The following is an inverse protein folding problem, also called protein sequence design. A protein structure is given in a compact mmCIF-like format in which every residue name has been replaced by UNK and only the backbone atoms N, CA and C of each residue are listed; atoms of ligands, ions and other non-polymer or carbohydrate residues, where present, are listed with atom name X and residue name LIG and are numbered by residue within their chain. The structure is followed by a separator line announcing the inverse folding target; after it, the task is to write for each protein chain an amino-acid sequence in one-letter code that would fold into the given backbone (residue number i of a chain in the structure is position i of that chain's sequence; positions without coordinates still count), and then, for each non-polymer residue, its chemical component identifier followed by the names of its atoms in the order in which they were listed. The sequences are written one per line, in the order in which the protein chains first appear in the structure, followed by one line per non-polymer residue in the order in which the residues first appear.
data_IF_912158302933
#
_entry.id   IF_912158302933
#
_cell.length_a   1.000
_cell.length_b   1.000
_cell.length_c   1.000
_cell.angle_alpha   90.00
_cell.angle_beta   90.00
_cell.angle_gamma   90.00
#
_symmetry.space_group_name_H-M   'P 1'
#
loop_
_entity.id
_entity.type
_entity.pdbx_description
1 polymer ?
#
# COMPACT_ATOMS: atom_id res chain seq x y z
N UNK A 1 49.67 -11.80 13.52
CA UNK A 1 51.04 -12.23 12.66
C UNK A 1 49.94 -12.45 10.79
N UNK A 2 50.37 -11.33 10.00
CA UNK A 2 50.34 -11.42 8.83
C UNK A 2 50.41 -9.60 8.28
N UNK A 3 51.75 -9.62 7.71
CA UNK A 3 52.32 -8.48 7.51
C UNK A 3 51.88 -8.07 5.98
N UNK A 4 51.17 -6.56 6.71
CA UNK A 4 51.65 -5.51 5.83
C UNK A 4 52.49 -5.50 4.13
N UNK A 5 51.57 -5.07 3.20
CA UNK A 5 52.31 -4.03 1.83
C UNK A 5 51.91 -2.33 1.82
N UNK A 6 52.07 -1.71 2.24
CA UNK A 6 52.02 -0.37 1.59
C UNK A 6 53.13 -0.09 0.56
N UNK A 7 53.09 0.51 -0.10
CA UNK A 7 54.12 1.40 -0.92
C UNK A 7 53.69 2.33 -1.42
N UNK A 8 54.17 3.53 -1.18
CA UNK A 8 54.47 4.56 -1.63
C UNK A 8 55.13 4.80 -2.90
N UNK A 9 54.91 5.87 -4.45
CA UNK A 9 56.22 6.03 -4.88
C UNK A 9 55.51 7.12 -5.04
N UNK A 10 56.33 8.25 -5.08
CA UNK A 10 55.86 9.61 -5.60
C UNK A 10 57.47 9.58 -6.49
N UNK A 11 56.94 10.58 -7.47
CA UNK A 11 58.35 10.61 -8.35
C UNK A 11 57.58 12.36 -8.95
N UNK A 12 58.81 13.34 -8.45
CA UNK A 12 58.94 14.68 -8.86
C UNK A 12 59.12 14.31 -10.60
N UNK A 13 58.33 15.25 -11.47
CA UNK A 13 59.26 15.81 -12.39
C UNK A 13 58.37 16.59 -13.96
N UNK A 14 59.29 17.71 -13.74
CA UNK A 14 58.98 18.32 -15.03
C UNK A 14 57.64 18.79 -15.13
N UNK A 15 57.84 20.67 -14.71
CA UNK A 15 57.27 22.10 -15.65
C UNK A 15 57.77 21.71 -17.08
N UNK A 16 57.14 21.61 -17.79
CA UNK A 16 57.13 22.24 -19.16
C UNK A 16 56.01 23.16 -19.63
N UNK A 17 56.12 24.41 -19.52
CA UNK A 17 55.49 25.16 -20.36
C UNK A 17 55.52 25.14 -22.22
N UNK A 18 54.58 24.54 -22.48
CA UNK A 18 54.53 24.99 -24.09
C UNK A 18 52.93 25.11 -24.08
N UNK A 19 52.51 26.96 -24.95
CA UNK A 19 51.82 27.28 -25.04
C UNK A 19 51.42 27.19 -26.75
N UNK A 20 50.56 25.85 -26.63
CA UNK A 20 50.22 25.55 -28.10
C UNK A 20 48.59 25.67 -27.70
N UNK A 21 47.86 26.71 -27.99
CA UNK A 21 46.72 26.82 -28.91
C UNK A 21 45.79 25.93 -29.53
N UNK A 22 45.77 24.54 -29.03
CA UNK A 22 45.25 23.70 -30.10
C UNK A 22 43.54 23.79 -29.92
N UNK A 23 43.20 24.36 -30.98
CA UNK A 23 41.62 24.47 -30.62
C UNK A 23 41.25 22.93 -30.55
N UNK A 24 40.66 22.52 -29.05
CA UNK A 24 40.16 21.03 -28.65
C UNK A 24 38.54 21.14 -29.29
N UNK A 25 38.58 20.08 -30.35
CA UNK A 25 37.37 19.47 -30.87
C UNK A 25 36.15 20.04 -29.82
N UNK A 26 35.24 20.25 -30.64
CA UNK A 26 34.03 20.45 -30.36
C UNK A 26 33.02 18.65 -29.43
N UNK A 27 34.22 18.05 -29.25
CA UNK A 27 33.76 16.41 -28.83
C UNK A 27 33.45 16.48 -27.20
N UNK A 28 33.72 17.90 -26.56
CA UNK A 28 34.36 17.30 -24.79
C UNK A 28 32.81 18.65 -24.61
N UNK A 29 31.83 19.12 -25.23
CA UNK A 29 30.77 19.49 -25.05
C UNK A 29 29.25 18.32 -25.08
N UNK A 30 28.94 17.81 -25.86
CA UNK A 30 28.62 16.36 -26.14
C UNK A 30 28.16 15.40 -24.83
N UNK A 31 29.93 15.17 -24.58
CA UNK A 31 29.64 14.35 -24.08
C UNK A 31 28.90 14.48 -22.23
N UNK A 32 29.56 16.09 -22.04
CA UNK A 32 29.15 16.71 -20.87
C UNK A 32 27.57 16.36 -20.51
N UNK A 33 27.18 16.94 -22.21
CA UNK A 33 25.35 17.10 -21.76
C UNK A 33 25.16 15.41 -21.96
N UNK A 34 25.42 14.82 -22.37
CA UNK A 34 24.95 13.23 -22.50
C UNK A 34 24.87 12.59 -20.52
N UNK A 35 26.00 12.66 -20.09
CA UNK A 35 26.45 13.07 -19.07
C UNK A 35 25.45 13.07 -17.67
N UNK A 36 25.01 14.55 -17.99
CA UNK A 36 23.93 15.28 -17.38
C UNK A 36 22.72 14.64 -17.76
N UNK A 37 22.35 14.01 -18.96
CA UNK A 37 20.94 12.93 -19.31
C UNK A 37 20.73 12.26 -18.49
N UNK A 38 21.91 11.61 -18.53
CA UNK A 38 22.06 10.05 -17.97
C UNK A 38 21.99 10.02 -16.54
N UNK A 39 22.79 11.32 -16.02
CA UNK A 39 22.52 11.29 -14.50
C UNK A 39 21.39 11.91 -13.98
N UNK A 40 20.40 12.56 -14.78
CA UNK A 40 19.26 12.78 -14.61
C UNK A 40 17.87 11.61 -14.14
N UNK A 41 17.87 10.75 -15.95
CA UNK A 41 17.01 9.29 -15.79
C UNK A 41 17.66 8.62 -14.57
N UNK A 42 19.12 8.59 -14.11
CA UNK A 42 19.66 7.41 -13.13
C UNK A 42 18.82 8.05 -11.51
N UNK A 43 18.73 9.91 -11.82
CA UNK A 43 18.25 9.97 -10.30
C UNK A 43 16.51 9.58 -10.25
N UNK A 44 15.99 10.08 -11.41
CA UNK A 44 14.67 9.58 -11.69
C UNK A 44 14.44 8.29 -11.00
N UNK A 45 15.10 7.32 -11.71
CA UNK A 45 15.12 5.69 -11.26
C UNK A 45 15.19 5.87 -9.52
N UNK A 46 16.22 6.23 -9.00
CA UNK A 46 16.55 6.22 -7.61
C UNK A 46 14.93 6.68 -6.81
N UNK A 47 14.48 7.80 -7.46
CA UNK A 47 13.64 8.10 -6.41
C UNK A 47 12.14 7.32 -6.74
N UNK A 48 12.21 6.86 -8.03
CA UNK A 48 11.04 5.60 -8.15
C UNK A 48 11.29 4.23 -7.11
N UNK A 49 12.48 3.91 -7.05
CA UNK A 49 13.16 2.85 -6.08
C UNK A 49 12.74 3.19 -4.59
N UNK A 50 13.11 4.72 -4.33
CA UNK A 50 12.92 5.43 -2.82
C UNK A 50 11.20 5.12 -2.53
N UNK A 51 10.30 5.10 -3.44
CA UNK A 51 9.05 5.10 -3.31
C UNK A 51 8.52 3.84 -3.19
N UNK A 52 9.08 2.87 -3.81
CA UNK A 52 8.61 1.56 -3.91
C UNK A 52 9.09 1.04 -2.64
N UNK A 53 9.70 1.38 -2.09
CA UNK A 53 10.47 1.12 -0.78
C UNK A 53 9.77 1.43 0.50
N UNK A 54 9.58 3.15 0.61
CA UNK A 54 8.48 3.24 1.56
C UNK A 54 6.92 2.72 1.22
N UNK A 55 6.59 2.36 -0.26
CA UNK A 55 4.95 1.64 -0.07
C UNK A 55 5.66 0.31 0.62
N UNK A 56 6.32 -0.41 0.71
CA UNK A 56 6.85 -1.85 1.05
C UNK A 56 6.61 -1.46 2.76
N UNK A 57 7.16 -0.70 3.11
CA UNK A 57 7.84 -0.41 4.99
C UNK A 57 5.92 0.05 5.19
N UNK A 58 5.01 0.49 4.58
CA UNK A 58 4.00 0.81 5.28
C UNK A 58 3.61 -0.50 4.63
N UNK A 59 3.53 -1.42 3.79
CA UNK A 59 3.17 -2.39 3.89
C UNK A 59 2.89 -3.98 4.81
N UNK A 60 4.43 -3.43 5.58
CA UNK A 60 4.58 -4.16 6.48
C UNK A 60 3.58 -4.21 8.03
N UNK A 61 3.75 -2.89 8.07
CA UNK A 61 2.61 -2.18 9.12
C UNK A 61 1.05 -2.96 9.11
N UNK A 62 0.84 -2.57 7.52
CA UNK A 62 -0.78 -3.73 7.26
C UNK A 62 -0.52 -5.02 7.61
N UNK A 63 0.20 -5.69 7.39
CA UNK A 63 0.75 -7.60 7.68
C UNK A 63 0.65 -7.65 9.15
N UNK A 64 1.62 -6.40 10.12
CA UNK A 64 1.58 -6.87 11.86
C UNK A 64 0.56 -6.87 11.66
N UNK A 65 -0.48 -5.93 11.57
CA UNK A 65 -1.80 -5.69 11.81
C UNK A 65 -2.70 -6.63 11.79
N UNK A 66 -2.92 -7.32 10.89
CA UNK A 66 -4.05 -8.02 10.30
C UNK A 66 -3.15 -9.44 11.00
N UNK A 67 -1.99 -9.78 11.60
CA UNK A 67 -0.95 -11.06 11.92
C UNK A 67 -2.10 -10.54 14.10
N UNK A 68 -2.08 -9.87 14.33
CA UNK A 68 -2.56 -8.95 15.48
C UNK A 68 -4.07 -9.46 15.65
N UNK A 69 -4.82 -9.27 14.62
CA UNK A 69 -6.62 -9.36 14.40
C UNK A 69 -7.10 -10.66 14.52
N UNK A 70 -5.96 -11.82 13.69
CA UNK A 70 -5.78 -13.42 14.17
C UNK A 70 -5.58 -13.73 15.76
N UNK A 71 -4.81 -13.36 15.68
CA UNK A 71 -4.66 -13.99 17.42
C UNK A 71 -5.60 -13.31 18.54
N UNK A 72 -6.30 -12.16 18.17
CA UNK A 72 -7.37 -11.78 19.16
C UNK A 72 -8.22 -12.47 18.88
N UNK A 73 -8.76 -12.82 17.45
CA UNK A 73 -10.13 -13.97 17.32
C UNK A 73 -9.95 -15.21 18.18
N UNK A 74 -8.51 -15.74 18.45
CA UNK A 74 -8.43 -17.01 18.78
C UNK A 74 -8.30 -17.24 20.05
N UNK A 75 -7.82 -15.76 20.86
CA UNK A 75 -8.06 -15.60 22.44
C UNK A 75 -9.16 -15.17 22.48
N UNK A 76 -10.22 -15.08 21.81
CA UNK A 76 -11.43 -14.89 22.17
C UNK A 76 -12.60 -15.67 22.38
N UNK A 77 -12.26 -17.16 21.14
CA UNK A 77 -12.74 -18.43 20.98
C UNK A 77 -12.10 -19.10 22.52
N UNK A 78 -10.78 -18.90 22.92
CA UNK A 78 -10.78 -19.22 24.11
C UNK A 78 -11.56 -18.88 25.39
N UNK A 79 -11.74 -17.67 25.56
CA UNK A 79 -11.94 -16.75 26.33
C UNK A 79 -13.71 -17.28 26.70
N UNK A 80 -14.60 -17.32 25.40
CA UNK A 80 -15.86 -18.22 25.13
C UNK A 80 -16.11 -19.39 25.51
N UNK A 81 -15.17 -20.21 25.32
CA UNK A 81 -15.01 -21.49 25.86
C UNK A 81 -14.38 -22.22 26.99
N UNK A 82 -13.88 -21.14 27.82
CA UNK A 82 -13.70 -21.16 29.27
C UNK A 82 -15.16 -20.54 30.04
N UNK A 83 -15.54 -19.50 29.48
CA UNK A 83 -16.94 -19.12 30.19
C UNK A 83 -17.82 -20.25 30.04
N UNK A 84 -18.47 -21.02 28.66
CA UNK A 84 -18.97 -22.19 28.76
C UNK A 84 -18.58 -23.21 29.44
N UNK A 85 -17.14 -23.43 29.73
CA UNK A 85 -16.87 -24.63 30.41
C UNK A 85 -17.46 -24.50 32.08
N UNK A 86 -16.85 -23.15 32.57
CA UNK A 86 -17.69 -22.71 33.80
C UNK A 86 -19.36 -22.91 33.73
N UNK A 87 -20.04 -22.33 33.16
CA UNK A 87 -21.33 -22.68 33.13
C UNK A 87 -22.31 -24.51 33.36
N UNK A 88 -21.29 -25.21 32.22
CA UNK A 88 -21.66 -26.16 32.35
C UNK A 88 -21.39 -27.09 33.38
N UNK A 89 -20.12 -26.70 34.03
CA UNK A 89 -19.37 -27.64 35.21
C UNK A 89 -20.41 -27.15 36.15
N UNK A 90 -20.95 -25.43 36.64
CA UNK A 90 -21.90 -25.31 37.63
C UNK A 90 -23.23 -25.74 37.35
N UNK A 91 -24.19 -26.06 35.94
CA UNK A 91 -25.01 -26.88 35.74
C UNK A 91 -25.02 -28.70 36.39
N UNK A 92 -23.64 -29.48 35.97
CA UNK A 92 -23.40 -30.51 36.51
C UNK A 92 -23.17 -30.49 37.55
N UNK A 93 -22.66 -29.48 39.15
CA UNK A 93 -22.72 -29.85 40.03
C UNK A 93 -23.74 -29.80 40.76
N UNK A 94 -24.99 -28.87 40.06
CA UNK A 94 -26.23 -28.41 40.80
C UNK A 94 -27.56 -29.94 40.28
N UNK A 95 -27.09 -30.65 39.50
CA UNK A 95 -27.66 -31.99 38.84
C UNK A 95 -27.13 -33.14 39.67
N UNK A 96 -26.31 -33.10 39.91
CA UNK A 96 -25.67 -34.29 41.02
C UNK A 96 -26.22 -34.16 42.60
N UNK A 97 -26.17 -32.82 42.76
CA UNK A 97 -26.78 -32.58 43.78
C UNK A 97 -28.41 -32.75 44.17
N UNK A 98 -28.95 -32.33 43.20
CA UNK A 98 -30.27 -32.63 42.64
C UNK A 98 -30.91 -34.00 42.95
N UNK A 99 -29.72 -35.08 41.75
CA UNK A 99 -29.86 -36.36 41.79
C UNK A 99 -29.42 -37.18 43.62
N UNK A 100 -28.60 -36.46 44.35
CA UNK A 100 -28.30 -37.42 45.50
C UNK A 100 -29.63 -36.89 46.76
N UNK A 101 -30.31 -35.95 46.68
CA UNK A 101 -31.03 -35.48 47.15
C UNK A 101 -32.16 -36.38 46.80
N UNK A 102 -32.49 -36.44 45.46
CA UNK A 102 -33.44 -37.70 45.45
C UNK A 102 -33.51 -39.09 45.20
N UNK A 103 -32.03 -39.73 45.49
CA UNK A 103 -31.76 -41.02 45.80
C UNK A 103 -31.91 -41.15 47.03
N UNK A 104 -31.77 -40.35 48.10
CA UNK A 104 -31.88 -40.00 49.37
C UNK A 104 -33.39 -40.35 50.13
N UNK A 105 -34.35 -39.39 49.31
CA UNK A 105 -35.65 -39.40 49.59
C UNK A 105 -36.41 -40.42 48.99
N UNK A 106 -35.77 -41.16 48.11
CA UNK A 106 -36.56 -42.43 47.21
C UNK A 106 -36.11 -43.54 48.63
N UNK A 107 -35.04 -43.62 49.21
CA UNK A 107 -34.23 -44.49 50.07
C UNK A 107 -35.29 -44.36 51.54
N UNK A 108 -35.45 -43.24 51.81
CA UNK A 108 -36.48 -42.99 52.93
C UNK A 108 -37.95 -43.52 52.85
N UNK A 109 -38.33 -42.83 51.17
CA UNK A 109 -39.95 -43.94 51.38
C UNK A 109 -39.99 -45.31 50.69
N UNK A 110 -38.76 -46.25 50.39
CA UNK A 110 -38.65 -47.42 50.29
C UNK A 110 -38.60 -47.98 51.48
N UNK A 111 -38.00 -47.62 52.44
CA UNK A 111 -38.28 -47.71 53.92
C UNK A 111 -39.32 -47.50 54.68
N UNK A 112 -40.24 -46.91 54.66
CA UNK A 112 -41.39 -46.26 54.90
C UNK A 112 -42.68 -47.43 54.73
N UNK A 113 -42.26 -47.55 53.22
CA UNK A 113 -43.51 -48.52 52.49
C UNK A 113 -43.19 -50.17 52.64
N UNK A 114 -41.86 -49.90 52.97
CA UNK A 114 -41.29 -51.36 53.65
C UNK A 114 -41.99 -51.79 54.85
N UNK A 115 -41.80 -51.07 55.80
CA UNK A 115 -42.11 -50.80 57.23
C UNK A 115 -43.72 -51.18 57.20
N UNK A 116 -44.64 -50.18 56.55
CA UNK A 116 -45.94 -50.33 56.27
C UNK A 116 -46.75 -51.72 56.35
N UNK A 117 -45.93 -52.21 54.87
CA UNK A 117 -46.15 -53.74 54.09
C UNK A 117 -46.36 -54.61 55.21
N UNK A 118 -45.01 -54.43 56.03
CA UNK A 118 -44.59 -55.69 57.25
C UNK A 118 -45.50 -55.29 58.52
N UNK A 119 -46.21 -53.96 58.49
CA UNK A 119 -47.26 -54.07 59.79
C UNK A 119 -48.22 -54.38 59.23
N UNK A 120 -48.98 -54.07 57.96
CA UNK A 120 -49.94 -54.68 57.61
C UNK A 120 -50.39 -56.04 57.45
N UNK A 121 -48.92 -57.19 57.43
CA UNK A 121 -48.74 -58.08 57.26
C UNK A 121 -49.07 -58.77 58.74
N UNK A 122 -47.96 -58.13 59.50
CA UNK A 122 -48.07 -58.90 60.88
C UNK A 122 -49.52 -58.69 61.52
N UNK A 123 -50.14 -57.44 61.64
CA UNK A 123 -51.43 -57.29 61.71
C UNK A 123 -52.69 -56.84 60.64
N UNK A 124 -53.11 -58.41 60.52
CA UNK A 124 -54.15 -57.99 59.67
C UNK A 124 -54.82 -57.09 59.50
N UNK A 125 -55.68 -56.08 58.83
CA UNK A 125 -57.00 -55.33 59.17
C UNK A 125 -58.08 -56.07 59.11
N UNK A 126 -59.08 -56.03 60.50
CA UNK A 126 -60.29 -56.49 60.38
C UNK A 126 -61.11 -57.25 59.50
N UNK A 127 -61.41 -58.32 59.35
CA UNK A 127 -62.27 -59.05 58.38
C UNK A 127 -63.19 -58.30 58.08
N UNK A 128 -64.08 -58.33 56.97
CA UNK A 128 -65.25 -58.35 56.54
C UNK A 128 -66.46 -58.10 57.91
N UNK A 129 -66.39 -59.40 58.57
CA UNK A 129 -66.79 -60.26 59.16
C UNK A 129 -66.30 -58.69 60.51
N UNK A 130 -65.45 -58.46 61.21
CA UNK A 130 -65.38 -57.33 61.84
C UNK A 130 -65.80 -55.80 61.79
N UNK A 131 -65.87 -55.80 60.40
CA UNK A 131 -66.50 -54.31 60.01
C UNK A 131 -67.98 -54.43 60.21
N UNK A 132 -68.56 -55.44 60.60
CA UNK A 132 -70.08 -55.59 60.59
C UNK A 132 -70.39 -54.73 61.87
N UNK A 133 -69.58 -55.05 62.82
CA UNK A 133 -69.83 -55.19 64.97
C UNK A 133 -69.71 -53.69 65.23
N UNK A 134 -68.40 -53.36 64.36
CA UNK A 134 -67.70 -52.05 64.79
C UNK A 134 -67.61 -51.31 64.03
N UNK A 135 -68.07 -50.06 64.70
CA UNK A 135 -67.98 -48.44 63.76
C UNK A 135 -67.17 -47.99 63.43
N UNK A 136 -66.09 -48.06 64.05
CA UNK A 136 -64.47 -47.51 64.13
C UNK A 136 -63.68 -48.22 62.99
N UNK A 137 -64.15 -49.15 62.88
CA UNK A 137 -62.87 -50.16 61.49
C UNK A 137 -63.06 -50.17 59.93
N UNK A 138 -64.19 -49.56 59.47
CA UNK A 138 -63.75 -49.41 58.13
C UNK A 138 -63.21 -47.95 58.03
N UNK A 139 -63.22 -46.54 58.96
CA UNK A 139 -62.59 -45.55 58.70
C UNK A 139 -61.07 -45.67 59.21
N UNK A 140 -60.73 -47.04 60.05
CA UNK A 140 -59.35 -47.28 59.90
C UNK A 140 -58.81 -47.70 58.50
N UNK A 141 -59.41 -48.92 58.37
CA UNK A 141 -58.86 -49.47 56.99
C UNK A 141 -58.81 -48.63 55.44
N UNK A 142 -59.86 -47.44 55.66
CA UNK A 142 -59.93 -46.71 54.92
C UNK A 142 -58.96 -45.31 54.46
N UNK A 143 -58.24 -44.72 55.89
CA UNK A 143 -56.95 -44.26 56.51
C UNK A 143 -56.07 -45.19 55.57
N UNK A 144 -55.92 -46.15 56.01
CA UNK A 144 -54.47 -47.12 56.00
C UNK A 144 -54.17 -47.32 54.38
N UNK A 145 -55.33 -47.96 53.68
CA UNK A 145 -55.23 -47.91 52.29
C UNK A 145 -54.95 -46.60 51.29
N UNK A 146 -55.60 -45.51 52.34
CA UNK A 146 -55.58 -44.16 51.57
C UNK A 146 -53.74 -44.24 51.35
N UNK A 147 -53.01 -44.47 52.90
CA UNK A 147 -51.95 -44.16 53.04
C UNK A 147 -51.05 -44.92 52.32
N UNK A 148 -51.13 -46.11 51.95
CA UNK A 148 -50.35 -47.06 50.97
C UNK A 148 -49.94 -46.32 49.81
N UNK A 149 -51.57 -46.09 49.55
CA UNK A 149 -51.69 -45.57 47.69
C UNK A 149 -50.98 -44.47 48.03
N UNK A 150 -50.95 -43.49 48.65
CA UNK A 150 -50.10 -42.63 49.00
C UNK A 150 -48.82 -42.38 48.73
N UNK A 151 -48.40 -43.36 49.78
CA UNK A 151 -46.98 -43.86 49.72
C UNK A 151 -46.26 -44.23 48.03
N UNK A 152 -46.97 -45.09 47.42
CA UNK A 152 -46.84 -45.66 46.39
C UNK A 152 -46.70 -44.79 44.96
N UNK A 153 -48.01 -43.76 45.14
CA UNK A 153 -47.34 -42.73 43.84
C UNK A 153 -46.49 -41.58 44.24
N UNK A 154 -45.99 -41.39 45.31
CA UNK A 154 -44.72 -40.62 46.06
C UNK A 154 -43.40 -41.32 45.34
N UNK A 155 -43.43 -42.76 45.47
CA UNK A 155 -42.50 -43.86 45.24
C UNK A 155 -42.28 -43.86 43.68
N UNK A 156 -43.80 -44.07 42.77
CA UNK A 156 -43.15 -43.48 41.57
C UNK A 156 -42.64 -42.22 41.23
N UNK A 157 -43.87 -41.50 41.65
CA UNK A 157 -43.01 -39.83 41.74
C UNK A 157 -41.11 -39.46 41.81
N UNK A 158 -40.96 -40.19 42.47
CA UNK A 158 -39.92 -40.41 43.31
C UNK A 158 -38.32 -40.88 41.98
N UNK A 159 -39.22 -42.49 41.32
CA UNK A 159 -38.54 -42.92 40.46
C UNK A 159 -38.59 -41.90 38.72
N UNK A 160 -39.23 -41.19 38.77
CA UNK A 160 -39.37 -40.69 37.27
C UNK A 160 -38.71 -39.75 37.53
N UNK A 161 -38.61 -38.61 38.63
CA UNK A 161 -37.29 -38.10 39.05
C UNK A 161 -36.07 -38.12 39.12
N UNK A 162 -35.64 -39.14 39.96
CA UNK A 162 -34.27 -39.63 39.58
C UNK A 162 -33.66 -40.43 38.28
N UNK A 163 -35.34 -40.88 37.51
CA UNK A 163 -34.20 -41.53 36.21
C UNK A 163 -34.35 -40.06 34.95
N UNK A 164 -35.28 -39.56 35.52
CA UNK A 164 -35.02 -37.47 34.48
C UNK A 164 -33.84 -37.02 35.29
N UNK A 165 -33.29 -37.27 36.31
CA UNK A 165 -32.35 -36.27 37.25
C UNK A 165 -30.51 -36.96 36.43
N UNK A 166 -30.94 -38.50 37.10
CA UNK A 166 -29.83 -39.39 35.92
C UNK A 166 -29.71 -38.74 34.04
N UNK A 167 -30.30 -38.79 33.70
CA UNK A 167 -30.81 -38.41 32.12
C UNK A 167 -29.90 -36.84 32.19
N UNK A 168 -29.93 -35.96 33.12
CA UNK A 168 -29.78 -34.83 33.05
C UNK A 168 -28.13 -34.49 33.14
N UNK A 169 -27.81 -35.44 34.17
CA UNK A 169 -26.47 -35.41 34.11
C UNK A 169 -25.75 -36.07 33.66
N UNK A 170 -25.79 -37.23 32.46
CA UNK A 170 -25.28 -37.64 31.84
C UNK A 170 -25.62 -36.65 30.08
N UNK A 171 -26.51 -36.02 30.08
CA UNK A 171 -26.16 -35.25 29.33
C UNK A 171 -25.11 -34.00 29.39
N UNK A 172 -25.47 -33.09 30.89
CA UNK A 172 -24.15 -32.36 30.89
C UNK A 172 -23.17 -33.18 30.88
N UNK A 173 -22.47 -34.07 31.60
CA UNK A 173 -21.53 -34.34 31.18
C UNK A 173 -21.02 -35.20 29.78
N UNK A 174 -21.70 -35.18 28.84
CA UNK A 174 -21.46 -35.40 27.50
C UNK A 174 -21.21 -33.83 27.02
N UNK A 175 -21.89 -32.86 27.61
CA UNK A 175 -21.48 -31.73 26.88
C UNK A 175 -20.23 -30.73 27.19
N UNK A 176 -20.02 -31.48 28.55
CA UNK A 176 -18.69 -30.80 28.88
C UNK A 176 -17.68 -31.70 28.40
N UNK A 177 -17.58 -32.94 28.26
CA UNK A 177 -16.89 -33.80 27.45
C UNK A 177 -16.32 -32.77 25.56
N UNK A 178 -17.43 -32.50 24.98
CA UNK A 178 -17.21 -31.74 24.08
C UNK A 178 -16.40 -30.36 24.25
N UNK A 179 -17.38 -29.66 25.32
CA UNK A 179 -16.17 -28.69 25.42
C UNK A 179 -15.14 -28.89 25.61
N UNK A 180 -14.96 -29.40 26.30
CA UNK A 180 -13.27 -29.56 26.89
C UNK A 180 -12.49 -30.15 25.92
N UNK A 181 -13.10 -31.13 24.93
CA UNK A 181 -12.27 -31.47 23.64
C UNK A 181 -11.85 -30.18 22.80
N UNK A 182 -12.70 -28.90 22.56
CA UNK A 182 -12.74 -28.13 21.71
C UNK A 182 -11.73 -27.00 22.63
N UNK A 183 -11.51 -27.02 23.95
CA UNK A 183 -10.53 -25.68 24.23
C UNK A 183 -9.58 -26.62 24.48
N UNK A 184 -9.03 -27.75 24.55
CA UNK A 184 -8.01 -28.41 24.38
C UNK A 184 -7.38 -27.90 22.69
N UNK A 185 -8.19 -28.15 21.84
CA UNK A 185 -7.87 -27.91 20.28
C UNK A 185 -7.60 -26.63 20.23
N UNK A 186 -8.64 -25.45 20.81
CA UNK A 186 -8.57 -23.97 20.43
C UNK A 186 -6.74 -23.81 21.08
N UNK A 187 -6.90 -24.54 22.40
CA UNK A 187 -5.69 -23.62 23.18
C UNK A 187 -3.99 -23.91 22.40
N UNK A 188 -4.63 -25.13 21.98
CA UNK A 188 -3.21 -25.89 21.06
C UNK A 188 -2.70 -24.93 19.76
N UNK A 189 -4.09 -24.37 19.65
CA UNK A 189 -3.95 -23.33 18.41
C UNK A 189 -3.44 -22.03 18.56
N UNK A 190 -3.69 -21.96 20.01
CA UNK A 190 -3.17 -20.35 20.43
C UNK A 190 -1.72 -20.58 20.22
N UNK A 191 -1.47 -21.62 21.23
CA UNK A 191 0.02 -21.49 21.15
C UNK A 191 1.08 -22.11 19.68
N UNK A 192 0.63 -22.83 18.86
CA UNK A 192 1.02 -23.02 17.16
C UNK A 192 1.05 -21.23 16.69
N UNK A 193 -0.17 -20.44 16.80
CA UNK A 193 -0.34 -19.05 16.03
C UNK A 193 0.31 -18.57 16.96
N UNK A 194 0.57 -18.12 18.29
CA UNK A 194 1.24 -17.52 19.04
C UNK A 194 3.00 -17.68 18.52
N UNK A 195 3.11 -18.82 18.37
CA UNK A 195 5.07 -18.58 18.05
C UNK A 195 4.87 -18.44 16.75
N UNK A 196 4.14 -19.05 15.25
CA UNK A 196 3.74 -18.98 14.10
C UNK A 196 4.12 -16.78 14.20
N UNK A 197 3.18 -16.20 14.79
CA UNK A 197 2.93 -14.84 14.64
C UNK A 197 4.49 -14.41 15.35
N UNK A 198 5.32 -14.88 16.19
CA UNK A 198 6.72 -14.27 16.69
C UNK A 198 7.55 -14.58 15.37
N UNK A 199 7.53 -15.82 14.84
CA UNK A 199 8.35 -15.79 13.96
C UNK A 199 8.17 -15.09 12.69
N UNK A 200 6.94 -14.83 12.31
CA UNK A 200 6.59 -13.87 11.23
C UNK A 200 6.68 -12.23 11.25
N UNK A 201 6.72 -11.88 12.88
CA UNK A 201 6.85 -10.77 13.22
C UNK A 201 8.43 -10.57 13.59
N UNK A 202 9.10 -11.08 13.75
CA UNK A 202 11.13 -11.42 13.23
C UNK A 202 11.14 -11.26 12.26
N UNK A 203 10.52 -11.79 11.28
CA UNK A 203 10.92 -11.99 9.81
C UNK A 203 10.43 -10.50 8.97
N UNK A 204 9.15 -10.04 9.44
CA UNK A 204 8.84 -8.18 8.94
C UNK A 204 9.80 -7.67 9.44
N UNK A 205 10.25 -7.49 10.88
CA UNK A 205 11.49 -6.47 11.50
C UNK A 205 12.75 -6.35 10.96
N UNK A 206 12.98 -7.84 10.29
CA UNK A 206 14.17 -8.12 9.65
C UNK A 206 14.38 -7.72 8.42
N UNK A 207 13.24 -7.38 7.75
CA UNK A 207 12.93 -7.05 6.35
C UNK A 207 12.37 -5.39 6.37
N UNK A 208 11.99 -5.32 6.96
CA UNK A 208 12.11 -3.80 7.48
C UNK A 208 13.77 -3.15 7.63
N UNK A 209 14.08 -3.28 8.30
CA UNK A 209 15.19 -3.24 8.66
C UNK A 209 16.25 -3.26 7.12
N UNK A 210 16.12 -4.20 6.71
CA UNK A 210 16.72 -4.42 4.98
C UNK A 210 16.37 -3.16 4.14
N UNK A 211 15.67 -3.35 3.83
CA UNK A 211 14.00 -1.69 3.17
C UNK A 211 14.84 -0.74 3.41
N UNK A 212 14.72 -0.64 4.90
CA UNK A 212 15.06 0.83 5.73
C UNK A 212 16.64 1.05 5.19
N UNK A 213 17.31 0.42 5.50
CA UNK A 213 18.91 0.61 4.60
C UNK A 213 18.95 0.78 3.11
N UNK A 214 18.41 -0.41 2.42
CA UNK A 214 18.64 0.06 1.31
C UNK A 214 17.71 1.69 0.54
N UNK A 215 16.62 1.91 1.08
CA UNK A 215 16.59 3.40 0.96
C UNK A 215 17.19 4.22 1.70
N UNK A 216 17.62 4.19 2.59
CA UNK A 216 18.98 5.20 3.25
C UNK A 216 19.95 5.49 2.68
N UNK A 217 20.94 3.95 1.74
CA UNK A 217 21.45 4.12 0.77
C UNK A 217 20.99 4.34 -1.01
N UNK A 218 20.21 4.38 -0.98
CA UNK A 218 19.17 5.09 -2.35
C UNK A 218 19.47 6.74 -2.28
N UNK A 219 18.79 6.98 -1.18
CA UNK A 219 18.72 8.41 -0.68
C UNK A 219 20.27 9.50 -0.40
N UNK A 220 21.17 8.89 -0.16
CA UNK A 220 22.19 9.15 -0.44
C UNK A 220 23.10 9.17 -1.49
N UNK A 221 22.59 7.98 -2.16
CA UNK A 221 23.55 8.40 -3.46
C UNK A 221 22.86 8.95 -4.56
N UNK A 222 21.07 9.26 -4.25
CA UNK A 222 20.46 10.24 -4.86
C UNK A 222 21.10 11.94 -4.64
N UNK A 223 20.99 12.16 -3.30
CA UNK A 223 21.91 13.63 -2.72
C UNK A 223 23.26 13.91 -3.45
N UNK A 224 24.17 12.84 -3.21
CA UNK A 224 25.31 12.89 -4.07
C UNK A 224 25.29 12.97 -5.91
N UNK A 225 24.20 12.37 -6.45
CA UNK A 225 23.84 12.45 -7.70
C UNK A 225 23.37 14.13 -8.11
N UNK A 226 22.59 14.50 -7.33
CA UNK A 226 22.03 15.48 -7.37
C UNK A 226 23.14 17.14 -7.23
N UNK A 227 24.15 16.99 -6.45
CA UNK A 227 25.24 17.33 -6.40
C UNK A 227 25.98 17.30 -7.39
N UNK A 228 26.60 16.05 -8.02
CA UNK A 228 26.89 16.58 -9.09
C UNK A 228 26.49 16.85 -10.63
N UNK A 229 25.09 16.95 -10.44
CA UNK A 229 24.46 17.37 -11.73
C UNK A 229 23.98 18.65 -11.54
N UNK A 230 23.96 19.46 -10.49
CA UNK A 230 24.10 20.71 -10.20
C UNK A 230 25.22 21.32 -10.37
N UNK A 231 26.51 20.69 -10.09
CA UNK A 231 27.90 21.28 -10.99
C UNK A 231 27.83 21.07 -12.38
N UNK A 232 27.23 20.22 -12.63
CA UNK A 232 27.65 19.87 -14.44
C UNK A 232 26.41 20.78 -15.21
N UNK A 233 25.17 21.53 -14.55
CA UNK A 233 24.27 22.05 -15.08
C UNK A 233 25.14 23.52 -15.27
N UNK A 234 25.73 23.99 -14.28
CA UNK A 234 26.36 25.48 -14.34
C UNK A 234 27.40 25.54 -14.75
N UNK A 235 28.68 24.12 -15.35
CA UNK A 235 29.46 23.97 -16.28
C UNK A 235 28.79 24.12 -17.51
N UNK A 236 28.04 23.87 -17.67
CA UNK A 236 26.73 23.80 -19.19
C UNK A 236 26.36 25.39 -19.60
N UNK A 237 26.02 25.81 -18.70
CA UNK A 237 25.87 27.06 -18.26
C UNK A 237 26.69 28.11 -19.23
N UNK A 238 27.79 28.02 -18.37
CA UNK A 238 28.77 28.82 -18.28
C UNK A 238 29.49 28.67 -19.62
N UNK A 239 29.45 27.24 -20.48
CA UNK A 239 30.22 27.68 -21.57
C UNK A 239 28.91 27.89 -22.44
N UNK A 240 27.39 27.62 -22.17
CA UNK A 240 26.89 28.14 -23.38
C UNK A 240 26.84 29.69 -23.41
N UNK A 241 27.18 30.10 -22.58
CA UNK A 241 27.63 32.06 -22.18
C UNK A 241 29.15 32.16 -22.93
N UNK A 242 29.82 31.66 -22.54
CA UNK A 242 31.32 32.00 -23.23
C UNK A 242 30.99 31.38 -25.23
N UNK A 243 30.31 30.70 -25.29
CA UNK A 243 29.84 30.25 -26.70
C UNK A 243 29.00 31.50 -27.37
N UNK A 244 28.05 32.67 -26.93
CA UNK A 244 27.80 33.45 -27.01
C UNK A 244 28.49 34.71 -27.16
N UNK A 245 29.50 34.79 -25.97
CA UNK A 245 30.71 35.89 -26.28
C UNK A 245 31.37 36.07 -27.22
N UNK A 246 31.78 34.21 -27.97
CA UNK A 246 32.81 34.07 -28.92
C UNK A 246 31.95 34.79 -30.33
N UNK A 247 30.54 34.22 -30.28
CA UNK A 247 29.87 34.61 -31.44
C UNK A 247 29.50 35.88 -31.60
N UNK A 248 29.77 36.15 -30.48
CA UNK A 248 29.30 38.13 -30.23
C UNK A 248 30.56 38.73 -30.94
N UNK A 249 31.62 38.46 -30.85
CA UNK A 249 32.98 39.43 -31.09
C UNK A 249 33.52 38.62 -32.88
N UNK A 250 32.82 37.95 -33.38
CA UNK A 250 32.55 37.90 -34.72
C UNK A 250 31.87 39.04 -35.67
N UNK A 251 32.01 40.39 -36.28
CA UNK A 251 31.74 40.86 -36.79
C UNK A 251 29.97 41.42 -36.62
N UNK A 252 29.29 42.05 -35.76
CA UNK A 252 28.19 42.19 -35.54
C UNK A 252 27.31 41.84 -36.57
N UNK A 253 25.84 40.78 -37.06
CA UNK A 253 25.35 41.13 -37.91
C UNK A 253 24.33 41.80 -37.50
N UNK A 254 24.06 42.84 -38.78
CA UNK A 254 23.08 43.83 -39.27
C UNK A 254 21.81 43.24 -38.90
N UNK A 255 20.98 44.25 -37.96
CA UNK A 255 19.51 43.18 -38.05
C UNK A 255 19.03 43.68 -39.09
N UNK A 256 18.37 42.12 -39.47
CA UNK A 256 17.60 42.54 -40.71
C UNK A 256 18.04 41.53 -41.76
N UNK A 257 19.29 40.92 -41.49
CA UNK A 257 20.02 40.39 -42.97
C UNK A 257 19.30 39.09 -42.68
N UNK A 258 18.27 38.32 -44.12
CA UNK A 258 17.79 36.93 -44.26
C UNK A 258 19.23 35.97 -44.36
N UNK A 259 19.70 35.46 -43.18
CA UNK A 259 20.63 34.55 -42.65
C UNK A 259 20.11 32.85 -43.05
N UNK A 260 20.48 32.46 -43.83
CA UNK A 260 19.90 30.97 -44.07
C UNK A 260 21.07 30.14 -43.29
N UNK A 261 21.27 30.34 -41.84
CA UNK A 261 21.91 29.27 -40.96
C UNK A 261 21.30 29.02 -40.40
N UNK A 262 21.12 27.41 -40.01
CA UNK A 262 20.63 26.91 -38.70
C UNK A 262 20.41 27.26 -37.56
N UNK A 263 19.35 27.01 -36.63
CA UNK A 263 19.16 27.76 -35.62
C UNK A 263 20.57 27.19 -34.42
N UNK A 264 21.71 27.69 -33.60
CA UNK A 264 21.99 27.45 -32.32
C UNK A 264 22.06 27.79 -31.39
N UNK A 265 21.18 26.75 -30.15
CA UNK A 265 20.70 27.16 -28.82
C UNK A 265 21.31 28.42 -28.13
N UNK A 266 21.00 28.54 -27.41
CA UNK A 266 22.25 29.37 -26.38
C UNK A 266 21.13 29.68 -24.84
N UNK A 267 21.67 29.91 -24.03
CA UNK A 267 21.08 30.60 -22.82
C UNK A 267 21.13 31.76 -22.06
N UNK A 268 20.75 32.65 -23.09
CA UNK A 268 20.04 33.74 -23.39
C UNK A 268 19.08 34.49 -22.65
N UNK A 269 18.82 35.67 -21.86
CA UNK A 269 17.54 35.78 -21.95
C UNK A 269 16.47 35.83 -22.72
N UNK A 270 16.67 36.87 -24.24
CA UNK A 270 16.02 36.77 -25.63
C UNK A 270 16.68 36.02 -26.31
N UNK A 271 15.71 35.80 -27.18
CA UNK A 271 15.74 35.18 -28.62
C UNK A 271 14.79 34.34 -28.56
N UNK A 272 14.86 32.95 -28.94
CA UNK A 272 14.05 31.58 -29.30
C UNK A 272 14.59 30.46 -28.51
N UNK A 273 13.01 29.94 -28.13
CA UNK A 273 13.63 28.81 -27.37
C UNK A 273 12.33 27.72 -27.41
N UNK A 274 13.14 26.32 -28.07
CA UNK A 274 12.09 25.38 -28.90
C UNK A 274 11.47 24.80 -27.43
N UNK A 275 9.95 24.87 -27.16
CA UNK A 275 9.83 23.90 -26.31
C UNK A 275 9.98 22.38 -26.01
N UNK A 276 10.23 21.80 -24.73
CA UNK A 276 10.36 20.78 -24.70
C UNK A 276 9.49 19.54 -25.20
N UNK A 277 10.08 18.61 -26.20
CA UNK A 277 9.70 17.74 -27.22
C UNK A 277 9.31 18.44 -28.32
N UNK A 278 9.35 19.73 -28.71
CA UNK A 278 9.09 19.92 -30.19
C UNK A 278 10.63 19.84 -31.17
N UNK A 279 10.52 19.45 -32.69
CA UNK A 279 11.30 19.45 -33.05
C UNK A 279 11.45 20.70 -34.17
N UNK A 280 12.50 20.99 -34.41
CA UNK A 280 13.19 22.38 -34.91
C UNK A 280 13.94 22.03 -36.11
N UNK A 281 14.55 20.30 -36.13
CA UNK A 281 15.35 20.10 -37.06
C UNK A 281 15.10 19.66 -38.60
N UNK A 282 13.96 19.64 -38.89
CA UNK A 282 13.63 19.28 -39.84
C UNK A 282 12.55 20.56 -41.07
N UNK A 283 13.04 20.38 -42.46
CA UNK A 283 12.53 21.25 -43.23
C UNK A 283 13.15 22.57 -43.02
N UNK A 284 12.77 23.23 -43.01
CA UNK A 284 13.25 25.35 -43.05
C UNK A 284 13.38 25.23 -41.60
N UNK A 285 12.65 24.80 -40.70
CA UNK A 285 12.38 25.44 -39.37
C UNK A 285 13.80 25.56 -38.66
N UNK A 286 14.71 24.71 -39.01
CA UNK A 286 16.49 25.39 -38.59
C UNK A 286 16.61 27.11 -38.91
N UNK A 287 16.08 27.39 -40.07
CA UNK A 287 16.57 28.48 -40.35
C UNK A 287 14.64 29.26 -39.82
N UNK A 288 14.05 28.77 -39.66
CA UNK A 288 12.59 29.91 -38.93
C UNK A 288 13.09 29.97 -37.65
N UNK A 289 13.41 28.85 -36.75
CA UNK A 289 14.04 29.16 -35.37
C UNK A 289 15.59 30.29 -35.44
N UNK A 290 16.27 30.04 -36.54
CA UNK A 290 17.41 31.21 -35.94
C UNK A 290 17.07 32.65 -36.36
N UNK A 291 15.89 32.66 -37.35
CA UNK A 291 15.40 34.14 -37.47
C UNK A 291 14.54 34.45 -36.63
N UNK A 292 13.50 33.99 -35.81
CA UNK A 292 13.04 34.04 -34.59
C UNK A 292 13.73 34.57 -33.84
N UNK A 293 15.00 33.71 -33.17
CA UNK A 293 16.16 33.66 -32.41
C UNK A 293 16.93 35.19 -32.21
N UNK A 294 17.23 35.67 -33.71
CA UNK A 294 17.41 36.96 -34.01
C UNK A 294 16.76 38.05 -33.76
N UNK A 295 15.39 37.96 -34.32
CA UNK A 295 14.08 38.57 -33.77
C UNK A 295 13.68 39.07 -32.43
N UNK A 296 14.20 37.73 -31.41
CA UNK A 296 13.86 37.93 -30.35
C UNK A 296 14.94 38.33 -29.44
N UNK A 297 16.33 38.36 -29.93
CA UNK A 297 17.33 39.42 -29.26
C UNK A 297 17.38 41.07 -30.35
N UNK A 298 16.99 40.99 -30.93
CA UNK A 298 16.52 42.26 -31.42
C UNK A 298 15.77 43.07 -30.94
N UNK A 299 14.39 42.36 -30.41
CA UNK A 299 13.24 43.37 -29.75
C UNK A 299 13.97 42.78 -28.48
N UNK A 300 14.67 42.21 -27.23
CA UNK A 300 14.36 41.58 -26.35
C UNK A 300 13.08 41.18 -25.81
N UNK A 301 13.00 40.08 -26.68
CA UNK A 301 11.58 39.10 -26.38
C UNK A 301 12.18 37.69 -26.03
N UNK A 302 11.67 36.98 -25.76
CA UNK A 302 11.58 35.96 -25.00
C UNK A 302 10.71 34.90 -25.89
N UNK A 303 11.04 34.25 -27.07
CA UNK A 303 10.08 33.52 -27.73
C UNK A 303 10.25 32.48 -27.33
N UNK A 304 9.23 31.61 -27.36
CA UNK A 304 8.84 29.97 -26.87
C UNK A 304 8.36 29.44 -28.01
N UNK A 305 9.24 28.70 -28.96
CA UNK A 305 8.58 28.07 -29.74
C UNK A 305 7.48 26.49 -29.44
N UNK A 306 6.24 26.50 -29.30
CA UNK A 306 5.71 25.81 -28.91
C UNK A 306 5.66 24.38 -29.84
N UNK A 307 5.72 24.85 -30.96
CA UNK A 307 5.36 24.00 -32.64
C UNK A 307 6.11 24.15 -33.30
N UNK A 308 6.80 23.09 -33.49
CA UNK A 308 7.92 22.89 -34.76
C UNK A 308 7.12 21.91 -35.45
N UNK A 309 8.11 21.02 -36.62
CA UNK A 309 7.60 20.02 -37.05
C UNK A 309 6.71 18.50 -36.65
N UNK A 310 5.73 18.60 -37.24
CA UNK A 310 5.02 17.30 -37.01
C UNK A 310 4.47 16.19 -37.36
N UNK A 311 4.51 15.16 -37.20
CA UNK A 311 4.38 14.06 -37.87
C UNK A 311 2.70 14.29 -38.32
N UNK A 312 2.99 13.31 -40.21
CA UNK A 312 1.59 13.74 -40.71
C UNK A 312 0.70 12.91 -39.57
N UNK A 313 0.81 12.09 -38.91
CA UNK A 313 -0.58 11.41 -38.13
C UNK A 313 -0.18 12.35 -37.11
N UNK A 314 0.56 13.16 -36.23
CA UNK A 314 0.17 13.69 -35.02
C UNK A 314 -0.63 15.24 -35.48
N UNK A 315 -0.51 15.60 -36.89
CA UNK A 315 -1.13 17.10 -37.48
C UNK A 315 -2.76 16.21 -37.07
N UNK A 316 -2.69 15.24 -38.08
CA UNK A 316 -4.40 14.74 -38.27
C UNK A 316 -5.11 14.47 -36.62
N UNK A 317 -4.07 13.86 -35.53
CA UNK A 317 -4.51 14.29 -34.24
C UNK A 317 -5.10 15.16 -33.77
N UNK A 318 -3.89 16.50 -33.84
CA UNK A 318 -4.60 18.02 -33.39
C UNK A 318 -5.43 18.41 -34.32
N UNK A 319 -6.59 18.08 -35.35
CA UNK A 319 -7.14 19.05 -35.86
C UNK A 319 -6.33 19.45 -37.35
N UNK A 320 -5.22 19.16 -37.51
CA UNK A 320 -4.52 19.35 -38.98
C UNK A 320 -4.78 18.53 -40.15
N UNK A 321 -3.99 18.61 -40.83
CA UNK A 321 -4.49 18.07 -42.26
C UNK A 321 -2.80 17.28 -42.72
N UNK A 322 -2.59 16.17 -43.17
CA UNK A 322 -1.68 15.34 -43.24
C UNK A 322 -0.66 15.83 -44.25
N UNK A 323 -0.69 17.03 -44.60
CA UNK A 323 0.70 17.68 -45.61
C UNK A 323 0.41 19.17 -45.41
N UNK A 324 -0.01 19.27 -43.86
CA UNK A 324 0.16 21.08 -43.53
C UNK A 324 1.48 22.01 -44.02
N UNK A 325 2.07 22.96 -43.05
CA UNK A 325 3.20 23.60 -43.18
C UNK A 325 3.80 23.04 -42.55
N UNK A 326 3.79 22.55 -40.91
CA UNK A 326 4.48 21.93 -40.04
C UNK A 326 4.63 20.49 -40.28
N UNK A 327 3.60 19.90 -41.08
CA UNK A 327 4.34 18.41 -41.25
C UNK A 327 5.41 18.59 -42.54
N UNK A 328 5.65 19.30 -43.39
CA UNK A 328 6.50 20.07 -43.76
C UNK A 328 7.95 20.52 -43.77
N UNK A 329 7.69 20.77 -41.99
CA UNK A 329 8.82 21.85 -41.46
C UNK A 329 9.30 23.52 -42.03
N UNK A 330 8.28 23.67 -42.53
CA UNK A 330 7.81 24.87 -43.13
C UNK A 330 7.67 25.79 -42.05
N UNK A 331 6.88 25.55 -40.83
CA UNK A 331 6.25 26.72 -40.19
C UNK A 331 6.40 26.21 -38.42
N UNK A 332 6.10 27.42 -37.87
CA UNK A 332 6.29 27.37 -36.40
C UNK A 332 5.15 28.80 -35.79
N UNK A 333 5.07 27.72 -34.19
CA UNK A 333 3.91 28.36 -33.62
C UNK A 333 5.05 29.09 -32.68
N UNK A 334 4.96 30.07 -32.56
CA UNK A 334 5.78 30.66 -31.46
C UNK A 334 4.88 32.19 -30.62
N UNK A 335 4.42 31.74 -29.83
CA UNK A 335 3.57 32.72 -29.06
C UNK A 335 4.81 34.15 -28.35
N UNK A 336 3.85 35.38 -28.15
CA UNK A 336 5.27 36.79 -28.10
C UNK A 336 5.32 37.24 -29.19
N UNK A 337 4.93 36.89 -30.65
CA UNK A 337 5.25 37.80 -31.55
C UNK A 337 4.17 38.11 -31.96
N UNK A 338 3.30 38.04 -31.64
CA UNK A 338 1.54 38.74 -32.17
C UNK A 338 1.76 40.06 -32.29
N UNK A 339 2.67 40.66 -31.21
CA UNK A 339 2.65 42.29 -30.68
C UNK A 339 3.50 43.33 -32.34
N UNK A 340 4.23 42.27 -32.84
CA UNK A 340 5.11 42.48 -33.82
C UNK A 340 4.78 42.77 -35.13
N UNK A 341 4.64 43.78 -35.69
CA UNK A 341 4.11 44.40 -37.21
C UNK A 341 4.66 43.61 -37.96
N UNK A 342 3.97 43.43 -39.25
CA UNK A 342 4.34 42.42 -40.12
C UNK A 342 5.50 43.07 -40.87
N UNK A 343 6.09 44.35 -41.05
CA UNK A 343 6.96 44.67 -41.68
C UNK A 343 8.73 44.58 -40.74
N UNK A 344 8.11 44.57 -39.67
CA UNK A 344 9.41 43.68 -38.29
C UNK A 344 9.81 42.29 -38.63
N UNK A 345 8.70 41.68 -39.35
CA UNK A 345 8.70 40.01 -39.44
C UNK A 345 9.19 40.06 -40.69
N UNK A 346 9.05 40.79 -41.64
CA UNK A 346 9.64 40.87 -43.00
C UNK A 346 11.15 40.79 -42.84
N UNK A 347 11.32 42.33 -42.26
CA UNK A 347 12.52 42.36 -42.46
C UNK A 347 13.51 41.38 -41.44
N UNK A 348 13.01 40.36 -40.81
CA UNK A 348 13.88 39.10 -40.73
C UNK A 348 13.17 38.19 -41.32
N UNK A 349 13.06 38.11 -42.55
CA UNK A 349 12.65 37.08 -43.24
C UNK A 349 11.50 36.18 -42.57
N UNK A 350 10.89 36.59 -42.50
CA UNK A 350 9.77 35.97 -41.47
C UNK A 350 8.40 36.60 -41.73
N UNK A 351 7.26 35.56 -41.73
CA UNK A 351 5.67 36.08 -42.29
C UNK A 351 4.44 35.32 -41.45
N UNK A 352 3.96 35.91 -41.27
CA UNK A 352 2.16 35.41 -40.96
C UNK A 352 1.64 35.42 -42.04
N UNK A 353 1.35 33.83 -42.90
CA UNK A 353 0.66 33.63 -44.32
C UNK A 353 -0.94 33.92 -43.66
N UNK A 354 -1.40 33.42 -42.38
CA UNK A 354 -2.95 33.80 -42.23
C UNK A 354 -3.25 35.14 -41.53
N UNK A 355 -4.08 35.84 -42.18
CA UNK A 355 -4.89 36.96 -41.01
C UNK A 355 -5.50 37.04 -39.82
N UNK A 356 -5.45 37.82 -39.26
CA UNK A 356 -6.28 37.69 -38.16
C UNK A 356 -5.68 37.45 -36.34
N UNK A 357 -6.38 37.19 -35.59
CA UNK A 357 -5.49 36.87 -34.35
C UNK A 357 -5.73 35.87 -33.77
N UNK A 358 -6.17 34.72 -34.78
CA UNK A 358 -6.10 33.26 -34.09
C UNK A 358 -4.95 32.23 -34.65
N UNK A 359 -4.28 33.03 -35.65
CA UNK A 359 -3.01 32.66 -36.11
C UNK A 359 -1.77 33.51 -35.96
N UNK A 360 -1.90 34.33 -35.20
CA UNK A 360 -1.03 35.41 -35.20
C UNK A 360 0.52 35.00 -34.55
N UNK A 361 0.62 33.69 -33.54
CA UNK A 361 1.59 33.07 -33.62
C UNK A 361 2.11 32.05 -34.59
N UNK A 362 1.64 31.49 -35.66
CA UNK A 362 1.50 30.89 -36.76
C UNK A 362 2.59 31.60 -37.62
N UNK A 363 4.24 31.24 -37.53
CA UNK A 363 5.11 32.03 -38.27
C UNK A 363 5.58 31.34 -39.39
N UNK A 364 5.82 31.70 -40.52
CA UNK A 364 6.80 30.85 -41.72
C UNK A 364 7.83 32.14 -42.44
N UNK A 365 8.41 31.24 -43.31
CA UNK A 365 9.65 32.01 -44.01
C UNK A 365 8.79 32.59 -45.06
N UNK A 366 9.26 34.52 -44.71
CA UNK A 366 8.68 35.33 -46.11
C UNK A 366 9.22 35.17 -47.38
#
# INVERSE_FOLDING_TARGET
MARMSIRPRGTLGALTAALTAALAPATAGGDLAKRYSNGQQQASALQSRIQAEDAKLEGFEGTATTLQARLMAIKRSVALQSALLATVSSQLSRAHAKLVALDTSYAYDRRLLAAELVAEYESPPPTVVDVVVDADGFDQLLNQLHSVKAIEQRNTAATRAVNSARLEVALQTARLAGIRVRRRRATAAVLVERDEIAGLRLAVVRRELQTARDRADDAAQLESLRKTLAHEALVLDLRAAGAQGAASSGVAATPGACRDAPFTAHGGPYGFFPAPGTNYTAGQEPIIAARLDALGRALQLHLIGISGYRTPQHSLEVGGYADDPHTRGEASDTPGVEGVPEATLESFCLTRPFPGPREADHIQES
#
